data_IF_223698681278
#
_entry.id   IF_223698681278
#
_cell.length_a   1.000
_cell.length_b   1.000
_cell.length_c   1.000
_cell.angle_alpha   90.00
_cell.angle_beta   90.00
_cell.angle_gamma   90.00
#
_symmetry.space_group_name_H-M   'P 1'
#
loop_
_entity.id
_entity.type
_entity.pdbx_description
1 polymer ?
#
# COMPACT_ATOMS: atom_id res chain seq x y z
N UNK A 1 -7.21 7.86 0.68
CA UNK A 1 -7.73 6.77 -0.43
C UNK A 1 -9.25 6.89 -0.43
N UNK A 2 -9.73 6.57 0.37
CA UNK A 2 -11.53 6.64 -0.10
C UNK A 2 -12.34 7.43 -0.03
N UNK A 3 -11.75 8.84 0.71
CA UNK A 3 -12.26 9.62 0.82
C UNK A 3 -12.32 10.72 -0.52
N UNK A 4 -10.92 9.92 -1.01
CA UNK A 4 -10.51 10.99 -2.29
C UNK A 4 -11.04 10.16 -3.47
N UNK A 5 -10.81 8.93 -3.78
CA UNK A 5 -11.25 7.78 -4.49
C UNK A 5 -12.34 6.84 -4.16
N UNK A 6 -13.24 7.38 -3.95
CA UNK A 6 -14.32 6.39 -3.13
C UNK A 6 -14.76 5.07 -4.05
N UNK A 7 -14.36 5.09 -5.09
CA UNK A 7 -14.65 3.69 -6.54
C UNK A 7 -14.02 2.96 -6.26
N UNK A 8 -12.86 3.06 -5.72
CA UNK A 8 -11.55 2.28 -5.15
C UNK A 8 -12.21 1.47 -4.32
N UNK A 9 -12.68 1.65 -3.33
CA UNK A 9 -13.32 0.67 -1.88
C UNK A 9 -14.14 -0.74 -3.16
N UNK A 10 -14.61 -0.44 -4.15
CA UNK A 10 -14.76 -1.94 -4.70
C UNK A 10 -14.63 -2.68 -5.08
N UNK A 11 -12.76 -2.22 -5.13
CA UNK A 11 -11.73 -3.27 -5.26
C UNK A 11 -11.26 -3.74 -4.08
N UNK A 12 -11.90 -3.76 -3.46
CA UNK A 12 -11.02 -4.15 -2.28
C UNK A 12 -11.63 -5.01 -1.29
N UNK A 13 -11.93 -6.25 -1.39
CA UNK A 13 -12.09 -7.70 -1.16
C UNK A 13 -12.44 -7.68 0.54
N UNK A 14 -12.12 -6.36 1.38
CA UNK A 14 -12.29 -6.49 2.92
C UNK A 14 -13.47 -5.82 2.77
N UNK A 15 -13.97 -4.60 2.02
CA UNK A 15 -14.96 -3.78 1.99
C UNK A 15 -16.10 -4.48 1.68
N UNK A 16 -17.16 -4.53 2.98
CA UNK A 16 -18.67 -5.07 3.02
C UNK A 16 -19.12 -4.75 1.44
N UNK A 17 -20.02 -5.64 1.12
CA UNK A 17 -21.24 -5.38 0.15
C UNK A 17 -21.72 -4.49 0.37
N UNK A 18 -22.22 -3.24 0.07
CA UNK A 18 -23.04 -1.89 -0.04
C UNK A 18 -22.70 -1.30 0.63
N UNK A 19 -21.58 -1.13 1.58
CA UNK A 19 -20.34 0.18 2.08
C UNK A 19 -20.44 1.38 0.81
N UNK A 20 -20.89 2.18 0.97
CA UNK A 20 -20.51 3.40 0.21
C UNK A 20 -19.66 4.37 0.86
N UNK A 21 -20.19 4.58 2.05
CA UNK A 21 -19.31 5.37 2.94
C UNK A 21 -18.10 5.16 3.63
N UNK A 22 -16.80 5.41 3.21
CA UNK A 22 -15.77 5.19 3.63
C UNK A 22 -15.59 5.60 5.02
N UNK A 23 -16.09 6.14 5.89
CA UNK A 23 -16.61 6.52 7.22
C UNK A 23 -16.78 5.15 7.72
N UNK A 24 -17.55 4.32 7.62
CA UNK A 24 -18.03 2.65 7.67
C UNK A 24 -17.09 2.27 7.96
N UNK A 25 -15.76 2.57 7.56
CA UNK A 25 -15.31 1.38 7.24
C UNK A 25 -14.02 1.64 8.55
N UNK A 26 -13.97 2.16 9.66
CA UNK A 26 -13.33 3.20 10.67
C UNK A 26 -13.64 2.09 11.99
N UNK A 27 -14.83 1.19 11.60
CA UNK A 27 -14.81 0.55 12.82
C UNK A 27 -15.22 -0.83 12.68
N UNK A 28 -14.83 -1.31 10.93
CA UNK A 28 -14.54 -2.59 10.71
C UNK A 28 -13.40 -3.02 11.04
N UNK A 29 -13.56 -4.43 12.31
CA UNK A 29 -11.90 -5.02 12.34
C UNK A 29 -11.47 -5.63 11.49
N UNK A 30 -11.92 -5.86 10.24
CA UNK A 30 -11.47 -6.06 9.10
C UNK A 30 -10.47 -5.05 8.24
N UNK A 31 -11.20 -4.25 7.71
CA UNK A 31 -10.14 -3.23 7.43
C UNK A 31 -8.99 -2.91 8.41
N UNK A 32 -9.35 -2.46 9.60
CA UNK A 32 -8.17 -1.82 10.63
C UNK A 32 -7.06 -2.84 10.92
N UNK A 33 -7.41 -4.42 10.10
CA UNK A 33 -6.46 -5.40 10.32
C UNK A 33 -5.45 -5.38 9.47
N UNK A 34 -6.40 -4.60 7.70
CA UNK A 34 -5.67 -4.75 6.76
C UNK A 34 -4.63 -3.58 7.07
N UNK A 35 -5.25 -2.40 7.51
CA UNK A 35 -4.37 -1.15 7.63
C UNK A 35 -3.31 -1.77 7.89
N UNK A 36 -3.31 -1.95 9.62
CA UNK A 36 -2.14 -2.17 10.15
C UNK A 36 -1.07 -3.12 9.59
N UNK A 37 -1.64 -4.13 8.71
CA UNK A 37 -0.62 -4.86 7.79
C UNK A 37 0.25 -4.27 6.80
N UNK A 38 -0.68 -3.39 6.34
CA UNK A 38 -0.18 -2.47 5.22
C UNK A 38 1.03 -1.50 6.14
N UNK A 39 0.98 -0.99 7.36
CA UNK A 39 1.76 -0.13 7.58
C UNK A 39 2.97 -0.85 8.24
N UNK A 40 2.80 -1.87 8.94
CA UNK A 40 3.67 -3.01 9.46
C UNK A 40 4.99 -3.17 8.19
N UNK A 41 4.11 -3.86 6.75
CA UNK A 41 4.85 -3.98 6.13
C UNK A 41 6.24 -3.16 5.34
N UNK A 42 5.54 -1.48 4.88
CA UNK A 42 6.24 -0.68 4.92
C UNK A 42 7.02 -0.47 5.91
N UNK A 43 6.66 -0.27 7.00
CA UNK A 43 7.27 -0.17 8.29
C UNK A 43 8.93 -1.10 7.64
N UNK A 44 8.51 -2.46 8.36
CA UNK A 44 9.57 -3.93 7.83
C UNK A 44 10.36 -3.33 6.57
N UNK A 45 9.89 -3.04 5.20
CA UNK A 45 10.52 -2.46 4.16
C UNK A 45 11.59 -1.06 4.68
N UNK A 46 11.13 0.15 4.87
CA UNK A 46 12.14 0.94 5.80
C UNK A 46 13.11 -0.09 6.60
N UNK A 47 12.85 -0.43 6.98
CA UNK A 47 13.95 -1.39 8.06
C UNK A 47 14.91 -1.84 7.63
N UNK A 48 14.74 -2.58 6.40
CA UNK A 48 15.34 -3.51 5.49
C UNK A 48 15.85 -3.16 4.49
N UNK A 49 16.33 -1.81 4.23
CA UNK A 49 16.65 -1.01 3.08
C UNK A 49 17.82 -1.22 2.71
N UNK A 50 18.55 -1.74 4.17
CA UNK A 50 20.54 -1.57 3.68
C UNK A 50 20.29 -3.60 2.66
N UNK A 51 19.21 -4.23 2.92
CA UNK A 51 19.29 -5.70 2.38
C UNK A 51 18.51 -5.81 1.37
N UNK A 52 18.69 -5.28 0.17
CA UNK A 52 17.68 -4.99 -1.14
C UNK A 52 17.94 -6.32 -1.72
N UNK A 53 19.04 -7.28 -1.45
CA UNK A 53 18.60 -8.71 -1.84
C UNK A 53 17.43 -9.79 -0.97
N UNK A 54 17.40 -9.67 0.31
CA UNK A 54 15.96 -9.96 0.76
C UNK A 54 14.68 -8.98 0.84
N UNK A 55 14.85 -7.79 0.61
CA UNK A 55 13.50 -6.66 0.50
C UNK A 55 12.90 -7.23 -0.72
N UNK A 56 13.70 -7.52 -1.57
CA UNK A 56 12.95 -7.28 -3.24
C UNK A 56 12.41 -9.21 -3.44
N UNK A 57 13.01 -9.70 -2.58
CA UNK A 57 12.29 -11.08 -2.73
C UNK A 57 11.05 -11.40 -2.16
N UNK A 58 10.95 -10.32 -0.26
CA UNK A 58 10.07 -10.08 0.35
C UNK A 58 8.75 -9.55 -0.68
N UNK A 59 8.79 -8.34 -1.44
CA UNK A 59 8.20 -7.70 -2.10
C UNK A 59 7.52 -8.70 -3.18
N UNK A 60 8.39 -9.50 -3.84
CA UNK A 60 7.62 -10.43 -4.99
C UNK A 60 7.00 -11.22 -4.24
N UNK A 61 7.12 -11.73 -3.09
CA UNK A 61 6.37 -13.38 -2.40
C UNK A 61 4.86 -12.15 -1.67
N UNK A 62 4.88 -11.23 -1.26
CA UNK A 62 4.04 -9.85 -1.37
C UNK A 62 3.23 -10.14 -2.47
N UNK A 63 3.50 -9.85 -3.44
CA UNK A 63 2.97 -9.62 -5.09
C UNK A 63 2.42 -10.91 -5.26
N UNK A 64 3.54 -11.73 -5.39
CA UNK A 64 2.04 -13.68 -5.17
C UNK A 64 1.12 -13.69 -4.31
N UNK A 65 1.26 -13.12 -3.19
CA UNK A 65 -0.13 -13.40 -2.48
C UNK A 65 -1.42 -12.25 -2.87
N UNK A 66 -0.39 -11.42 -3.94
CA UNK A 66 -2.29 -10.55 -4.09
C UNK A 66 -2.83 -11.16 -4.89
N UNK A 67 -2.10 -12.03 -5.65
CA UNK A 67 -2.81 -12.57 -7.16
C UNK A 67 -4.00 -13.41 -5.93
N UNK A 68 -4.44 -13.69 -5.13
CA UNK A 68 -5.17 -14.39 -4.32
C UNK A 68 -6.52 -13.34 -3.78
N UNK A 69 -5.89 -12.47 -3.98
CA UNK A 69 -6.92 -11.06 -3.38
C UNK A 69 -7.44 -10.86 -5.00
N UNK A 70 -7.07 -10.88 -6.04
CA UNK A 70 -7.02 -10.73 -7.76
C UNK A 70 -7.09 -9.04 -7.55
N UNK A 71 -6.09 -8.65 -6.76
CA UNK A 71 -5.53 -7.28 -7.14
C UNK A 71 -5.24 -6.36 -8.38
N UNK A 72 -5.29 -5.82 -8.89
CA UNK A 72 -5.03 -5.25 -10.57
C UNK A 72 -3.36 -4.13 -9.83
N UNK A 73 -2.65 -4.16 -10.78
CA UNK A 73 -1.23 -3.51 -10.98
C UNK A 73 -1.97 -1.61 -10.83
N UNK A 74 -2.80 -1.51 -11.59
CA UNK A 74 -3.51 -0.36 -11.48
C UNK A 74 -3.80 0.63 -10.58
N UNK A 75 -3.78 -0.57 -8.96
CA UNK A 75 -3.95 0.33 -7.77
C UNK A 75 -2.99 0.40 -6.85
N UNK A 76 -2.08 0.50 -7.11
CA UNK A 76 -0.69 0.63 -6.62
C UNK A 76 -0.19 1.99 -6.80
N UNK A 77 -0.53 2.84 -7.92
CA UNK A 77 -0.13 4.16 -7.87
C UNK A 77 -1.06 4.64 -6.85
N UNK A 78 -2.21 4.26 -6.42
CA UNK A 78 -3.58 4.85 -5.83
C UNK A 78 -2.96 4.27 -4.69
N UNK A 79 -2.91 3.43 -4.04
CA UNK A 79 -1.74 3.60 -2.98
C UNK A 79 -1.00 4.06 -2.50
N UNK A 80 -0.30 4.20 -3.21
CA UNK A 80 1.04 4.83 -3.08
C UNK A 80 1.37 6.45 -2.71
N UNK A 81 0.56 7.13 -3.90
CA UNK A 81 -0.05 8.26 -3.36
C UNK A 81 -0.91 8.59 -2.28
N UNK A 82 -1.73 7.80 -1.70
CA UNK A 82 -2.95 7.62 -0.51
C UNK A 82 -1.98 7.44 0.62
N UNK A 83 -0.88 6.67 0.93
CA UNK A 83 0.26 6.69 1.95
C UNK A 83 1.30 7.60 1.81
N UNK A 84 1.74 8.47 0.67
CA UNK A 84 2.52 9.55 1.24
C UNK A 84 1.73 10.72 1.30
N UNK A 85 0.29 10.77 1.07
CA UNK A 85 -0.26 12.02 1.95
C UNK A 85 -0.80 11.89 3.19
N UNK A 86 -0.88 10.56 3.51
CA UNK A 86 -1.12 10.08 5.01
C UNK A 86 0.33 10.20 6.00
N UNK A 87 1.31 9.90 5.31
CA UNK A 87 2.38 10.66 5.57
C UNK A 87 3.00 11.82 6.22
N UNK A 88 2.75 12.31 5.03
CA UNK A 88 2.95 14.03 5.18
C UNK A 88 2.13 14.53 5.89
N UNK A 89 1.19 14.56 5.81
CA UNK A 89 -0.16 15.07 7.07
C UNK A 89 0.32 14.26 8.58
N UNK A 90 0.60 13.33 8.58
CA UNK A 90 1.31 12.84 9.99
C UNK A 90 2.31 13.57 10.83
N UNK A 91 3.51 13.86 9.77
CA UNK A 91 4.59 14.34 10.40
C UNK A 91 4.79 15.71 9.88
N UNK A 92 3.88 16.63 9.34
CA UNK A 92 3.79 17.39 9.09
C UNK A 92 4.90 18.81 8.23
N UNK A 93 5.21 19.16 9.09
CA UNK A 93 6.75 20.71 8.21
C UNK A 93 7.97 18.93 8.61
N UNK A 94 8.40 18.35 9.03
CA UNK A 94 9.11 16.75 8.53
C UNK A 94 8.92 16.15 7.54
N UNK A 95 7.83 16.99 6.76
CA UNK A 95 7.90 16.13 5.54
C UNK A 95 8.56 17.10 4.36
N UNK A 96 10.00 17.18 4.69
CA UNK A 96 10.58 18.56 3.61
C UNK A 96 10.29 17.62 2.20
N UNK A 97 10.67 18.84 1.03
CA UNK A 97 10.99 18.22 -0.53
C UNK A 97 12.10 17.12 -0.33
N UNK A 98 13.04 16.92 0.12
CA UNK A 98 13.76 15.56 -0.01
C UNK A 98 13.32 14.40 0.96
N UNK A 99 12.48 14.61 1.91
CA UNK A 99 11.76 13.39 2.12
C UNK A 99 10.91 13.19 1.22
N UNK A 100 9.96 13.60 0.95
CA UNK A 100 9.00 13.99 -0.17
C UNK A 100 9.65 13.02 -1.23
N UNK A 101 10.80 13.68 -1.90
CA UNK A 101 11.45 12.42 -3.08
C UNK A 101 11.85 11.48 -2.66
N UNK A 102 12.71 11.26 -1.57
CA UNK A 102 12.96 9.51 -1.16
C UNK A 102 11.91 8.93 -0.77
N UNK A 103 10.67 9.00 -0.64
CA UNK A 103 9.48 8.59 -0.38
C UNK A 103 9.00 7.89 -1.49
N UNK A 104 9.00 8.71 -2.31
CA UNK A 104 8.55 8.71 -4.02
C UNK A 104 9.15 7.25 -4.35
N UNK A 105 10.57 7.60 -4.37
CA UNK A 105 11.53 6.76 -5.09
C UNK A 105 11.25 5.29 -3.90
N UNK A 106 11.18 5.26 -2.71
CA UNK A 106 10.67 4.09 -1.80
C UNK A 106 9.62 3.23 -2.39
N UNK A 107 8.72 3.99 -2.78
CA UNK A 107 7.39 3.54 -3.01
C UNK A 107 7.32 3.27 -4.52
N UNK A 108 7.75 3.54 -5.66
CA UNK A 108 8.30 2.83 -6.87
C UNK A 108 8.75 1.87 -6.48
N UNK A 109 9.99 1.74 -5.68
CA UNK A 109 10.49 0.31 -5.84
C UNK A 109 9.83 -1.09 -5.08
N UNK A 110 8.93 -0.55 -4.11
CA UNK A 110 7.58 -1.31 -3.50
C UNK A 110 6.56 -2.09 -4.19
N UNK A 111 5.80 -0.76 -5.48
CA UNK A 111 5.28 -1.19 -6.25
C UNK A 111 6.09 -2.02 -7.54
N UNK A 112 7.07 -1.42 -7.49
CA UNK A 112 8.54 -2.68 -8.80
C UNK A 112 8.26 -3.89 -8.36
N UNK A 113 8.68 -4.37 -6.91
CA UNK A 113 9.09 -5.81 -7.07
C UNK A 113 7.37 -6.30 -6.50
N UNK A 114 6.56 -5.66 -5.92
CA UNK A 114 5.44 -6.39 -5.51
C UNK A 114 4.64 -6.47 -7.33
N UNK A 115 4.65 -5.18 -7.96
CA UNK A 115 3.61 -6.11 -9.48
C UNK A 115 4.65 -7.19 -10.28
N UNK A 116 6.06 -7.17 -10.20
CA UNK A 116 6.87 -8.43 -10.46
C UNK A 116 6.06 -9.94 -9.96
N UNK A 117 6.24 -9.89 -8.76
CA UNK A 117 5.39 -11.01 -7.92
C UNK A 117 3.87 -10.96 -8.58
N UNK A 118 3.32 -9.87 -8.92
CA UNK A 118 1.95 -10.37 -8.83
C UNK A 118 1.51 -10.47 -10.62
N UNK A 119 2.55 -10.34 -11.91
CA UNK A 119 2.47 -10.83 -12.57
C UNK A 119 3.06 -12.06 -12.98
N UNK A 120 4.34 -13.10 -12.50
CA UNK A 120 5.07 -13.87 -12.73
C UNK A 120 4.26 -15.05 -13.46
N UNK A 121 4.61 -15.41 -14.08
CA UNK A 121 3.25 -17.26 -14.38
C UNK A 121 3.25 -17.80 -12.79
N UNK A 122 2.55 -19.08 -13.02
CA UNK A 122 2.56 -19.64 -11.86
C UNK A 122 3.63 -20.94 -12.51
#
# INVERSE_FOLDING_TARGET
>A
MFTVEPEVMKQFSFVPKGVTNPEELKSSARFLRHAKNLIATVSNAVDNLDDMEDLSKTLNNLGRRHKKYKTKTEYFPIVGRSLTHAISTATGDAFTPETAAAFSQFFAMITFYTNEGLMEEA
#
